data_IF_601846539479
#
_entry.id   IF_601846539479
#
_cell.length_a   1.000
_cell.length_b   1.000
_cell.length_c   1.000
_cell.angle_alpha   90.00
_cell.angle_beta   90.00
_cell.angle_gamma   90.00
#
_symmetry.space_group_name_H-M   'P 1'
#
loop_
_entity.id
_entity.type
_entity.pdbx_description
1 polymer ?
#
# COMPACT_ATOMS: atom_id res chain seq x y z
N UNK A 1 21.71 22.56 -3.75
CA UNK A 1 20.67 21.73 -2.31
C UNK A 1 21.25 20.06 -2.79
N UNK A 2 21.26 19.76 -3.77
CA UNK A 2 21.55 17.83 -4.16
C UNK A 2 22.74 17.95 -4.07
N UNK A 3 24.04 18.87 -3.80
CA UNK A 3 25.29 18.41 -3.83
C UNK A 3 25.76 18.71 -2.36
N UNK A 4 25.11 19.45 -1.62
CA UNK A 4 25.34 19.40 -0.16
C UNK A 4 24.58 18.00 0.43
N UNK A 5 23.47 17.85 -0.50
CA UNK A 5 22.58 16.37 0.37
C UNK A 5 23.31 14.72 0.34
N UNK A 6 24.08 15.38 -1.10
CA UNK A 6 25.07 13.93 -1.18
C UNK A 6 26.24 14.00 -0.35
N UNK A 7 26.91 14.88 -0.11
CA UNK A 7 28.03 14.94 1.52
C UNK A 7 27.21 14.46 2.39
N UNK A 8 25.97 15.00 2.62
CA UNK A 8 25.72 14.70 4.09
C UNK A 8 25.41 13.21 4.17
N UNK A 9 24.55 12.30 2.93
CA UNK A 9 24.20 11.68 2.57
C UNK A 9 25.63 10.35 2.45
N UNK A 10 27.18 10.73 2.45
CA UNK A 10 28.03 10.48 2.33
C UNK A 10 28.33 9.88 3.86
N UNK A 11 28.36 11.05 4.71
CA UNK A 11 28.63 10.84 5.89
C UNK A 11 27.42 9.96 6.68
N UNK A 12 26.82 10.10 6.37
CA UNK A 12 25.29 8.85 6.50
C UNK A 12 25.99 7.16 6.01
N UNK A 13 26.40 7.40 4.95
CA UNK A 13 26.42 6.19 4.47
C UNK A 13 27.71 5.54 4.47
N UNK A 14 28.72 5.85 5.78
CA UNK A 14 29.94 5.42 6.20
C UNK A 14 30.70 5.68 5.48
N UNK A 15 30.64 7.32 5.13
CA UNK A 15 32.27 7.69 3.94
C UNK A 15 31.76 7.13 2.88
N UNK A 16 30.83 6.71 2.20
CA UNK A 16 30.69 5.94 0.56
C UNK A 16 29.56 7.30 0.08
N UNK A 17 30.21 7.78 -1.18
CA UNK A 17 29.42 9.18 -1.60
C UNK A 17 28.78 8.20 -2.92
N UNK A 18 27.73 8.56 -2.74
CA UNK A 18 26.79 7.88 -3.92
C UNK A 18 26.66 8.88 -5.32
N UNK A 19 26.16 8.49 -6.03
CA UNK A 19 25.59 9.60 -7.33
C UNK A 19 24.13 9.95 -7.02
N UNK A 20 23.37 10.80 -6.85
CA UNK A 20 22.25 10.86 -7.09
C UNK A 20 21.43 10.82 -8.10
N UNK A 21 19.94 9.77 -8.13
CA UNK A 21 19.52 9.42 -9.74
C UNK A 21 18.38 9.40 -9.28
N UNK A 22 17.25 9.81 -10.15
CA UNK A 22 16.04 10.03 -9.61
C UNK A 22 15.03 8.77 -10.24
N UNK A 23 15.34 7.79 -10.96
CA UNK A 23 15.24 7.31 -12.70
C UNK A 23 15.19 5.69 -11.76
N UNK A 24 14.23 4.53 -11.70
CA UNK A 24 15.38 3.57 -11.40
C UNK A 24 15.20 2.38 -12.45
N UNK A 25 14.30 2.37 -13.28
CA UNK A 25 13.80 1.76 -14.52
C UNK A 25 13.01 2.96 -15.60
N UNK A 26 13.57 2.34 -17.08
CA UNK A 26 12.80 2.66 -18.33
C UNK A 26 12.25 1.48 -18.54
N UNK A 27 10.46 1.40 -19.10
CA UNK A 27 9.58 0.41 -19.06
C UNK A 27 9.03 0.80 -20.41
N UNK A 28 9.03 -0.24 -21.25
CA UNK A 28 7.73 0.00 -22.70
C UNK A 28 7.16 -1.46 -22.40
N UNK A 29 5.58 -0.80 -22.87
CA UNK A 29 4.70 -2.34 -22.06
C UNK A 29 4.73 -2.93 -21.22
N UNK A 30 5.35 -2.49 -19.83
CA UNK A 30 5.41 -3.31 -18.35
C UNK A 30 6.84 -4.17 -18.41
N UNK A 31 7.72 -4.07 -19.59
CA UNK A 31 8.86 -4.25 -19.69
C UNK A 31 10.37 -3.42 -19.27
N UNK A 32 11.24 -3.57 -18.61
CA UNK A 32 12.04 -3.00 -18.24
C UNK A 32 12.95 -3.39 -19.15
N UNK A 33 13.26 -1.82 -20.30
CA UNK A 33 14.15 -1.77 -21.24
C UNK A 33 15.50 -1.45 -20.31
N UNK A 34 15.24 -0.56 -19.53
CA UNK A 34 16.53 -0.01 -18.81
C UNK A 34 16.05 -0.24 -17.45
N UNK A 35 17.62 -0.78 -16.24
CA UNK A 35 17.74 -0.50 -15.02
C UNK A 35 18.93 0.43 -14.71
N UNK A 36 18.82 1.30 -13.49
CA UNK A 36 19.73 2.06 -13.04
C UNK A 36 19.93 2.09 -11.47
N UNK A 37 21.34 1.33 -11.15
CA UNK A 37 21.33 1.06 -10.11
C UNK A 37 22.37 1.96 -9.64
N UNK A 38 22.41 1.93 -7.89
CA UNK A 38 23.08 3.24 -7.10
C UNK A 38 25.01 3.20 -7.36
N UNK A 39 25.40 4.48 -7.80
CA UNK A 39 27.11 4.23 -8.01
C UNK A 39 27.22 4.95 -7.17
N UNK A 40 28.32 4.57 -6.44
CA UNK A 40 29.54 4.46 -5.69
C UNK A 40 30.55 6.22 -6.89
N UNK A 41 30.53 7.25 -6.60
CA UNK A 41 31.53 8.07 -6.94
C UNK A 41 32.46 8.29 -6.26
N UNK A 42 32.63 8.18 -4.20
CA UNK A 42 33.64 7.87 -3.94
C UNK A 42 33.48 7.49 -2.69
N UNK A 43 34.55 5.89 -2.78
CA UNK A 43 34.59 5.10 -1.43
C UNK A 43 34.17 5.60 -0.30
N UNK A 44 35.47 6.81 0.16
CA UNK A 44 35.95 7.28 1.57
C UNK A 44 36.20 8.53 1.03
N UNK A 45 35.53 9.52 1.49
CA UNK A 45 35.38 11.06 1.36
C UNK A 45 36.44 11.41 2.65
N UNK A 46 36.85 10.52 3.77
CA UNK A 46 37.96 10.71 4.87
C UNK A 46 38.06 9.58 5.80
N UNK A 47 39.19 9.86 6.52
CA UNK A 47 39.04 8.59 7.49
C UNK A 47 38.52 8.13 8.47
N UNK A 48 37.85 7.22 8.94
CA UNK A 48 37.15 6.52 9.84
C UNK A 48 37.15 7.41 11.33
N UNK A 49 38.23 7.82 11.49
CA UNK A 49 38.21 8.44 12.33
C UNK A 49 37.66 9.72 12.31
N UNK A 50 37.55 10.73 11.13
CA UNK A 50 37.45 11.64 10.97
C UNK A 50 35.51 11.56 10.49
N UNK A 51 35.51 10.67 10.13
CA UNK A 51 34.12 9.89 9.98
C UNK A 51 33.13 10.05 11.30
N UNK A 52 33.39 9.16 12.05
CA UNK A 52 33.19 9.06 13.51
C UNK A 52 33.11 10.34 14.20
N UNK A 53 34.02 11.19 14.14
CA UNK A 53 33.91 12.60 14.60
C UNK A 53 32.38 13.57 14.31
N UNK A 54 33.09 13.58 12.51
CA UNK A 54 31.48 13.98 12.23
C UNK A 54 30.54 13.63 12.10
N UNK A 55 29.89 12.69 12.94
CA UNK A 55 28.41 11.78 12.84
C UNK A 55 28.38 12.41 14.19
N UNK A 56 29.62 12.40 15.27
CA UNK A 56 29.05 12.94 16.85
C UNK A 56 29.21 13.91 16.49
N UNK A 57 29.88 15.25 15.87
CA UNK A 57 29.58 16.63 15.98
C UNK A 57 28.10 16.98 15.37
N UNK A 58 27.53 15.99 14.27
CA UNK A 58 26.37 16.49 13.72
C UNK A 58 25.16 15.96 14.78
N UNK A 59 25.20 14.93 15.57
CA UNK A 59 24.46 14.43 16.53
C UNK A 59 24.30 15.06 17.89
N UNK A 60 25.34 15.68 18.05
CA UNK A 60 25.00 17.01 19.09
C UNK A 60 24.42 18.19 18.55
N UNK A 61 24.03 18.79 17.54
CA UNK A 61 23.28 19.55 17.40
C UNK A 61 21.78 19.55 17.80
N UNK A 62 21.95 18.05 17.57
CA UNK A 62 19.90 17.97 17.96
C UNK A 62 20.22 17.50 19.82
N UNK A 63 21.07 16.84 19.77
CA UNK A 63 20.70 15.78 20.93
C UNK A 63 21.54 16.95 22.19
N UNK A 64 22.74 17.67 22.21
CA UNK A 64 23.22 18.77 22.94
C UNK A 64 22.13 19.51 23.68
N UNK A 65 21.80 20.17 24.63
CA UNK A 65 21.70 21.14 25.55
C UNK A 65 21.57 22.23 24.62
N UNK A 66 23.06 22.64 24.13
CA UNK A 66 23.09 23.62 23.76
C UNK A 66 23.47 23.66 22.07
N UNK A 67 22.66 22.87 21.80
CA UNK A 67 22.32 22.02 19.89
C UNK A 67 21.47 23.07 19.24
N UNK A 68 21.90 23.92 18.50
CA UNK A 68 21.10 24.35 17.36
C UNK A 68 19.90 24.42 16.98
N UNK A 69 19.53 22.87 16.98
CA UNK A 69 18.78 22.05 16.78
C UNK A 69 17.65 21.32 17.52
N UNK A 70 18.41 21.75 18.81
CA UNK A 70 17.69 20.57 19.98
C UNK A 70 16.24 21.10 20.42
N UNK A 71 15.90 22.11 20.27
CA UNK A 71 14.48 22.75 20.86
C UNK A 71 13.49 22.08 19.86
N UNK A 72 13.80 21.94 18.94
CA UNK A 72 12.52 21.72 17.82
C UNK A 72 12.69 20.07 17.35
N UNK A 73 14.00 19.29 17.65
CA UNK A 73 13.96 17.94 17.22
C UNK A 73 14.45 17.23 18.32
N UNK A 74 14.68 17.65 19.16
CA UNK A 74 15.14 16.28 20.57
C UNK A 74 14.07 15.76 20.58
N UNK A 75 13.28 15.76 20.84
CA UNK A 75 11.80 15.31 21.72
C UNK A 75 11.15 14.31 20.46
N UNK A 76 12.12 13.81 19.23
CA UNK A 76 11.52 13.19 18.55
C UNK A 76 11.57 11.52 18.74
N UNK A 77 11.07 10.93 18.35
CA UNK A 77 11.07 9.05 18.63
C UNK A 77 11.77 8.27 18.26
N UNK A 78 12.82 9.07 17.61
CA UNK A 78 13.98 8.11 16.96
C UNK A 78 15.33 9.50 16.63
N UNK A 79 16.28 8.96 16.53
CA UNK A 79 17.46 9.95 16.68
C UNK A 79 17.50 10.97 15.32
N UNK A 80 17.97 11.90 15.28
CA UNK A 80 17.85 12.52 14.19
C UNK A 80 19.55 13.24 14.28
N UNK A 81 20.44 13.28 12.71
CA UNK A 81 22.17 13.70 13.22
C UNK A 81 21.68 14.69 12.07
N UNK A 82 22.44 16.11 12.14
CA UNK A 82 22.37 17.65 10.93
C UNK A 82 23.11 18.49 11.76
N UNK A 83 22.31 19.27 10.69
CA UNK A 83 23.30 20.68 10.90
C UNK A 83 22.20 21.76 10.19
N UNK A 84 22.00 22.97 11.50
CA UNK A 84 21.47 24.28 10.53
C UNK A 84 22.17 24.74 10.19
N UNK A 85 21.65 25.42 9.19
CA UNK A 85 22.33 26.63 8.37
C UNK A 85 21.90 27.62 8.20
N UNK A 86 22.35 29.13 8.68
CA UNK A 86 21.34 30.28 7.97
C UNK A 86 22.65 31.41 8.00
N UNK A 87 22.28 31.34 6.31
CA UNK A 87 22.90 32.19 5.26
C UNK A 87 21.97 33.46 4.92
N UNK A 88 23.24 34.68 4.81
CA UNK A 88 22.58 35.89 4.20
C UNK A 88 22.68 36.02 2.63
N UNK A 89 21.49 36.02 1.83
CA UNK A 89 21.85 36.21 0.44
C UNK A 89 22.34 37.80 0.18
N UNK A 90 22.78 37.39 -0.98
CA UNK A 90 23.37 38.69 -2.01
C UNK A 90 22.35 39.39 -2.63
N UNK A 91 22.31 40.52 -2.81
CA UNK A 91 21.43 41.54 -3.40
C UNK A 91 22.23 41.65 -4.51
N UNK A 92 21.91 40.73 -5.69
CA UNK A 92 22.25 40.21 -7.01
C UNK A 92 24.08 41.26 -6.72
N UNK A 93 24.84 41.50 -7.81
CA UNK A 93 26.42 41.70 -7.67
C UNK A 93 26.57 42.81 -6.87
N UNK A 94 25.28 43.86 -5.74
CA UNK A 94 25.73 43.95 -5.14
C UNK A 94 26.03 44.12 -3.54
N UNK A 95 26.55 42.90 -3.32
CA UNK A 95 27.10 42.41 -2.06
C UNK A 95 25.78 41.96 -0.77
N UNK A 96 25.75 41.93 0.29
CA UNK A 96 25.21 41.85 1.17
C UNK A 96 23.86 42.73 1.83
N UNK A 97 23.22 42.64 1.98
CA UNK A 97 22.45 44.05 2.49
C UNK A 97 22.61 44.20 4.23
N UNK A 98 22.96 45.27 4.85
CA UNK A 98 23.47 45.82 5.68
C UNK A 98 22.49 46.00 6.91
N UNK A 99 21.30 46.74 6.16
CA UNK A 99 19.50 46.87 6.58
C UNK A 99 18.76 45.48 6.39
N UNK A 100 18.04 45.41 5.07
CA UNK A 100 17.48 44.62 4.87
C UNK A 100 17.86 42.75 4.79
N UNK A 101 18.13 42.28 5.35
CA UNK A 101 18.77 40.81 5.16
C UNK A 101 18.00 39.83 4.57
N UNK A 102 18.19 38.96 3.28
CA UNK A 102 17.23 38.02 3.53
C UNK A 102 18.41 36.90 3.67
N UNK A 103 17.64 36.16 4.66
CA UNK A 103 17.98 35.11 5.06
C UNK A 103 17.94 33.73 4.24
N UNK A 104 18.20 32.83 4.13
CA UNK A 104 18.21 31.33 3.70
C UNK A 104 18.61 30.49 5.03
N UNK A 105 17.16 30.15 5.36
CA UNK A 105 17.50 29.25 6.29
C UNK A 105 17.40 27.53 5.98
N UNK A 106 18.21 26.95 6.63
CA UNK A 106 18.34 25.51 5.82
C UNK A 106 19.07 24.48 7.14
N UNK A 107 17.75 23.26 6.57
CA UNK A 107 18.38 22.15 7.57
C UNK A 107 18.97 20.80 6.91
N UNK A 108 19.81 19.74 6.73
CA UNK A 108 20.35 19.27 6.36
C UNK A 108 20.58 18.06 7.48
N UNK A 109 20.33 16.91 7.60
CA UNK A 109 20.36 15.92 7.86
C UNK A 109 19.76 14.28 7.66
N UNK A 110 19.81 13.38 8.65
CA UNK A 110 19.34 12.04 8.67
C UNK A 110 19.10 11.51 9.49
N UNK A 111 18.39 10.24 9.48
CA UNK A 111 17.68 9.47 10.81
C UNK A 111 17.58 8.08 9.88
N UNK A 112 17.70 7.44 10.97
CA UNK A 112 17.84 7.24 12.71
C UNK A 112 19.33 7.37 12.28
N UNK A 113 20.11 8.50 13.56
CA UNK A 113 21.24 8.67 13.47
C UNK A 113 22.23 7.44 13.73
N UNK A 114 21.97 6.22 14.12
CA UNK A 114 22.38 5.21 14.12
C UNK A 114 22.78 4.45 13.07
N UNK A 115 21.38 3.98 12.03
CA UNK A 115 21.91 3.56 11.39
C UNK A 115 20.61 4.41 10.40
N UNK A 116 21.34 5.28 9.48
CA UNK A 116 20.50 5.90 8.88
C UNK A 116 19.84 5.77 7.46
N UNK A 117 18.86 5.79 7.61
CA UNK A 117 17.74 5.34 6.09
C UNK A 117 17.40 6.12 5.16
N UNK A 118 17.05 7.75 5.28
CA UNK A 118 17.04 8.78 4.93
C UNK A 118 17.84 9.91 5.05
N UNK A 119 18.30 10.62 4.21
CA UNK A 119 18.71 12.13 4.40
C UNK A 119 17.78 12.94 3.72
N UNK A 120 17.85 14.51 4.69
CA UNK A 120 16.85 15.44 4.04
C UNK A 120 17.65 16.66 3.65
N UNK A 121 17.51 17.18 2.75
CA UNK A 121 17.62 18.86 2.71
C UNK A 121 16.12 19.78 2.45
N UNK A 122 16.30 20.51 3.92
CA UNK A 122 15.51 21.44 3.64
C UNK A 122 15.67 22.89 3.40
N UNK A 123 15.85 23.66 2.52
CA UNK A 123 16.43 25.05 1.86
C UNK A 123 14.91 26.11 2.25
N UNK A 124 15.27 26.84 3.00
CA UNK A 124 13.91 27.93 2.86
C UNK A 124 14.31 29.32 2.61
N UNK A 125 13.88 29.88 1.40
CA UNK A 125 14.49 31.43 1.27
C UNK A 125 13.35 32.39 2.23
N UNK A 126 13.98 33.02 3.24
CA UNK A 126 12.97 33.74 3.45
C UNK A 126 12.48 35.50 3.15
N UNK A 127 11.36 35.95 3.40
CA UNK A 127 11.11 37.36 2.58
C UNK A 127 11.68 38.10 3.63
N UNK A 128 11.53 39.36 3.35
CA UNK A 128 12.03 40.69 4.13
C UNK A 128 10.85 40.75 4.99
N UNK A 129 10.02 40.24 5.22
CA UNK A 129 9.16 40.69 6.51
C UNK A 129 9.08 39.17 7.11
N UNK A 130 9.95 38.10 7.16
CA UNK A 130 10.32 36.96 7.53
C UNK A 130 10.28 37.28 9.41
N UNK A 131 9.08 37.27 10.38
CA UNK A 131 9.81 37.06 12.04
C UNK A 131 10.26 36.06 12.31
N UNK A 132 10.40 34.80 11.50
CA UNK A 132 11.42 33.64 11.92
C UNK A 132 12.82 33.64 11.09
N UNK A 133 13.67 33.75 10.95
CA UNK A 133 14.68 33.51 10.46
C UNK A 133 15.68 32.49 10.53
N UNK A 134 16.06 31.83 11.95
CA UNK A 134 16.88 30.96 12.06
C UNK A 134 16.36 29.46 11.41
N UNK A 135 17.12 28.92 10.73
CA UNK A 135 17.40 27.11 10.01
C UNK A 135 16.55 26.30 11.33
N UNK A 136 16.95 26.93 12.38
CA UNK A 136 16.21 25.33 13.28
C UNK A 136 14.54 25.39 13.38
N UNK A 137 13.95 27.12 13.51
CA UNK A 137 12.76 27.43 13.57
C UNK A 137 11.89 27.73 12.17
N UNK A 138 12.86 27.41 10.90
CA UNK A 138 11.87 27.36 10.36
C UNK A 138 12.04 25.53 9.38
N UNK A 139 13.25 25.83 8.95
CA UNK A 139 13.71 24.13 8.23
C UNK A 139 14.11 23.40 9.35
N UNK A 140 14.32 23.30 10.07
CA UNK A 140 13.89 22.22 11.15
C UNK A 140 12.47 21.78 11.70
N UNK A 141 11.83 22.66 11.55
CA UNK A 141 10.41 22.05 11.72
C UNK A 141 9.54 21.27 10.81
N UNK A 142 10.41 21.66 9.28
CA UNK A 142 9.93 20.90 7.97
C UNK A 142 10.57 19.85 8.26
N UNK A 143 11.73 19.72 8.53
CA UNK A 143 12.58 18.33 8.57
C UNK A 143 11.69 17.24 9.30
N UNK A 144 11.26 17.61 10.54
CA UNK A 144 10.34 17.05 11.57
C UNK A 144 9.28 16.41 11.14
N UNK A 145 9.01 17.19 10.62
CA UNK A 145 7.16 16.91 10.16
C UNK A 145 7.44 15.42 8.99
N UNK A 146 8.43 15.90 8.45
CA UNK A 146 8.59 15.20 6.91
C UNK A 146 9.53 13.86 7.41
N UNK A 147 10.25 13.86 8.46
CA UNK A 147 11.12 13.01 8.77
C UNK A 147 9.95 12.02 9.95
N UNK A 148 9.03 12.88 10.34
CA UNK A 148 7.90 11.87 11.54
C UNK A 148 7.02 11.04 10.54
N UNK A 149 6.54 11.69 9.42
CA UNK A 149 5.75 10.91 8.57
C UNK A 149 6.55 10.02 7.92
N UNK A 150 8.01 9.95 7.67
CA UNK A 150 8.82 8.68 7.02
C UNK A 150 8.41 7.95 7.61
N UNK A 151 9.06 8.46 8.75
CA UNK A 151 9.11 7.40 10.14
C UNK A 151 8.03 6.61 10.35
N UNK A 152 7.19 6.78 10.63
CA UNK A 152 5.79 5.96 10.72
C UNK A 152 5.23 5.59 9.84
N UNK A 153 5.33 5.92 8.89
CA UNK A 153 4.90 4.76 7.52
C UNK A 153 5.97 4.04 7.30
N UNK A 154 7.34 3.93 7.13
CA UNK A 154 8.40 3.14 6.12
C UNK A 154 9.14 2.69 7.46
N UNK A 155 9.37 3.19 8.15
CA UNK A 155 10.59 2.58 9.38
C UNK A 155 10.08 2.34 11.02
N UNK A 156 9.09 3.27 11.31
CA UNK A 156 8.35 2.67 12.42
C UNK A 156 7.81 1.25 12.69
N UNK A 157 8.69 0.20 13.54
CA UNK A 157 8.03 -1.00 13.40
C UNK A 157 6.66 -1.13 14.23
N UNK A 158 5.70 0.20 14.55
CA UNK A 158 4.30 -0.12 14.86
C UNK A 158 3.44 -1.05 13.86
N UNK A 159 3.96 -2.53 14.25
CA UNK A 159 2.81 -3.34 13.93
C UNK A 159 1.88 -3.04 14.36
N UNK A 160 0.62 -2.08 13.87
CA UNK A 160 -0.63 -2.47 14.48
C UNK A 160 -0.71 -3.86 13.95
N UNK A 161 -0.87 -4.87 14.97
CA UNK A 161 -1.49 -6.25 14.27
C UNK A 161 -2.76 -5.94 14.88
N UNK A 162 -3.16 -5.63 14.04
CA UNK A 162 -4.88 -5.57 13.64
C UNK A 162 -5.07 -6.79 13.68
N UNK A 163 -5.57 -7.23 14.73
CA UNK A 163 -5.68 -9.11 14.88
C UNK A 163 -6.54 -9.11 13.23
N UNK A 164 -5.95 -10.12 12.73
CA UNK A 164 -6.68 -10.79 11.70
C UNK A 164 -8.10 -11.07 12.53
N UNK A 165 -9.00 -9.78 11.86
CA UNK A 165 -10.72 -10.39 12.10
C UNK A 165 -10.85 -11.36 11.09
N UNK A 166 -11.29 -12.59 10.95
CA UNK A 166 -11.83 -13.75 10.30
C UNK A 166 -12.77 -13.10 9.59
N UNK A 167 -12.57 -12.89 8.18
CA UNK A 167 -13.70 -12.43 7.40
C UNK A 167 -15.12 -13.01 8.08
N UNK A 168 -16.00 -12.23 9.12
CA UNK A 168 -17.24 -12.76 9.42
C UNK A 168 -18.16 -12.57 8.57
N UNK A 169 -18.33 -12.37 7.17
CA UNK A 169 -18.93 -12.58 5.97
C UNK A 169 -19.58 -14.03 6.06
N UNK A 170 -20.75 -13.95 6.07
CA UNK A 170 -21.57 -15.36 6.04
C UNK A 170 -21.66 -15.26 4.07
N UNK A 171 -21.35 -16.04 2.87
CA UNK A 171 -21.63 -16.00 1.85
C UNK A 171 -22.13 -17.08 1.75
N UNK A 172 -23.30 -17.66 1.02
CA UNK A 172 -23.81 -18.34 0.28
C UNK A 172 -24.15 -18.60 -1.99
N UNK A 173 -23.18 -19.24 -1.76
CA UNK A 173 -23.39 -19.54 -3.63
C UNK A 173 -24.01 -20.78 -4.21
N UNK A 174 -24.09 -21.25 -5.48
CA UNK A 174 -24.64 -22.07 -6.03
C UNK A 174 -23.55 -22.23 -6.66
N UNK A 175 -22.61 -23.35 -7.31
CA UNK A 175 -21.81 -23.15 -8.35
C UNK A 175 -21.65 -24.98 -8.66
N UNK A 176 -20.92 -24.68 -9.82
CA UNK A 176 -20.00 -26.25 -10.22
C UNK A 176 -19.04 -26.59 -9.52
N UNK A 177 -19.49 -28.30 -8.93
CA UNK A 177 -18.85 -28.48 -7.82
C UNK A 177 -16.74 -28.15 -8.30
N UNK A 178 -16.48 -28.41 -9.59
CA UNK A 178 -15.30 -28.58 -10.09
C UNK A 178 -14.55 -27.03 -10.16
N UNK A 179 -15.37 -25.98 -10.46
CA UNK A 179 -15.36 -24.46 -11.01
C UNK A 179 -15.34 -24.02 -8.69
N UNK A 180 -15.83 -24.08 -8.43
CA UNK A 180 -15.74 -23.99 -6.84
C UNK A 180 -14.50 -24.87 -6.23
N UNK A 181 -14.37 -25.89 -6.28
CA UNK A 181 -12.68 -26.42 -5.84
C UNK A 181 -11.98 -25.49 -6.27
N UNK A 182 -11.74 -25.16 -7.83
CA UNK A 182 -10.63 -24.34 -8.23
C UNK A 182 -10.60 -23.21 -7.39
N UNK A 183 -11.57 -22.39 -7.68
CA UNK A 183 -12.02 -21.08 -6.91
C UNK A 183 -11.51 -21.30 -5.51
N UNK A 184 -11.54 -22.60 -4.66
CA UNK A 184 -11.45 -22.20 -2.99
C UNK A 184 -9.64 -22.90 -3.15
N UNK A 185 -9.44 -23.28 -4.02
CA UNK A 185 -7.72 -23.90 -3.90
C UNK A 185 -7.07 -22.66 -4.41
N UNK A 186 -7.39 -22.05 -5.31
CA UNK A 186 -6.66 -20.56 -5.83
C UNK A 186 -6.58 -19.38 -4.55
N UNK A 187 -7.83 -19.51 -4.04
CA UNK A 187 -8.05 -18.76 -2.40
C UNK A 187 -7.18 -19.06 -1.61
N UNK A 188 -7.09 -20.45 -1.63
CA UNK A 188 -6.66 -20.52 -0.40
C UNK A 188 -7.48 -20.81 1.07
N UNK A 189 -8.46 -21.50 0.64
CA UNK A 189 -9.56 -21.51 1.37
C UNK A 189 -10.11 -23.00 1.86
N UNK A 190 -9.77 -23.08 3.14
CA UNK A 190 -10.19 -24.87 3.33
C UNK A 190 -11.68 -24.96 3.58
N UNK A 191 -12.00 -25.98 2.92
CA UNK A 191 -13.50 -26.64 2.68
C UNK A 191 -13.25 -27.85 2.62
N UNK A 192 -15.25 -28.21 3.45
CA UNK A 192 -15.48 -29.63 3.34
C UNK A 192 -16.24 -29.94 2.22
N UNK A 193 -16.55 -30.97 1.07
CA UNK A 193 -17.57 -31.37 0.80
C UNK A 193 -18.52 -32.48 1.23
N UNK A 194 -19.97 -32.64 2.08
CA UNK A 194 -20.80 -33.64 2.50
C UNK A 194 -21.31 -34.27 1.40
N UNK A 195 -21.52 -34.12 0.24
CA UNK A 195 -22.08 -35.20 -1.26
C UNK A 195 -21.25 -35.70 -1.51
N UNK A 196 -22.20 -36.79 -1.82
CA UNK A 196 -21.70 -38.09 -2.13
C UNK A 196 -21.78 -38.31 -4.10
N UNK A 197 -22.66 -37.38 -4.46
CA UNK A 197 -22.79 -36.96 -5.86
C UNK A 197 -23.43 -36.04 -6.09
N UNK A 198 -23.78 -35.57 -7.99
CA UNK A 198 -24.42 -34.33 -8.24
C UNK A 198 -23.08 -33.41 -8.66
N UNK A 199 -23.43 -32.50 -9.80
CA UNK A 199 -22.42 -31.54 -10.11
C UNK A 199 -22.34 -30.17 -9.69
N UNK A 200 -23.38 -30.13 -9.02
CA UNK A 200 -23.31 -29.03 -8.27
C UNK A 200 -23.67 -28.91 -6.67
N UNK A 201 -23.04 -27.52 -5.84
CA UNK A 201 -22.88 -27.58 -5.05
C UNK A 201 -23.49 -26.36 -4.27
N UNK A 202 -23.73 -26.10 -2.98
CA UNK A 202 -24.44 -24.89 -2.34
C UNK A 202 -23.22 -24.86 -2.00
N UNK A 203 -22.29 -23.58 -1.79
CA UNK A 203 -21.00 -23.52 -0.99
C UNK A 203 -21.81 -22.30 0.28
N UNK A 204 -21.47 -22.27 1.48
CA UNK A 204 -21.40 -21.89 2.60
C UNK A 204 -20.12 -21.49 3.11
N UNK A 205 -19.82 -19.96 2.76
CA UNK A 205 -18.57 -19.23 3.10
C UNK A 205 -18.35 -18.56 4.54
N UNK A 206 -18.02 -19.12 5.70
CA UNK A 206 -18.13 -17.87 6.45
C UNK A 206 -16.44 -18.43 7.55
N UNK A 207 -15.53 -17.40 8.23
CA UNK A 207 -14.81 -17.26 8.83
C UNK A 207 -13.29 -17.87 8.08
N UNK A 208 -13.48 -17.86 6.80
CA UNK A 208 -12.71 -18.39 5.85
C UNK A 208 -12.62 -19.41 5.60
N UNK A 209 -13.83 -20.33 5.34
CA UNK A 209 -13.92 -22.00 5.61
C UNK A 209 -14.89 -22.04 4.47
N UNK A 210 -15.67 -23.21 4.13
CA UNK A 210 -16.47 -23.52 3.14
C UNK A 210 -16.75 -24.51 3.46
N UNK A 211 -18.74 -24.66 3.54
CA UNK A 211 -19.25 -26.25 3.43
C UNK A 211 -19.90 -26.24 1.99
N UNK A 212 -19.66 -27.18 1.56
CA UNK A 212 -20.19 -27.55 -0.08
C UNK A 212 -21.34 -28.75 0.50
N UNK A 213 -22.16 -28.23 0.03
CA UNK A 213 -23.67 -29.38 0.56
C UNK A 213 -24.44 -29.80 -1.10
N UNK A 214 -24.73 -30.90 -0.98
CA UNK A 214 -26.16 -30.89 -2.08
C UNK A 214 -26.89 -29.73 -2.38
N UNK A 215 -27.01 -28.78 -3.47
CA UNK A 215 -28.17 -28.01 -3.10
C UNK A 215 -29.57 -29.43 -3.07
N UNK A 216 -30.81 -28.71 -1.91
CA UNK A 216 -31.23 -29.35 -1.77
C UNK A 216 -32.25 -30.17 -3.04
N UNK A 217 -32.25 -29.36 -4.16
CA UNK A 217 -33.68 -29.66 -5.22
C UNK A 217 -32.89 -29.94 -6.54
N UNK A 218 -31.35 -30.33 -6.85
CA UNK A 218 -30.98 -30.16 -8.29
C UNK A 218 -31.16 -31.72 -7.87
N UNK A 219 -30.80 -32.70 -7.25
CA UNK A 219 -31.35 -33.89 -7.88
C UNK A 219 -32.50 -34.65 -8.20
N UNK A 220 -33.26 -33.87 -8.79
CA UNK A 220 -34.62 -33.85 -9.70
C UNK A 220 -34.01 -34.83 -10.84
N UNK A 221 -34.38 -36.42 -10.45
CA UNK A 221 -33.86 -37.10 -11.63
C UNK A 221 -35.44 -37.29 -12.13
N UNK A 222 -35.10 -37.65 -13.89
CA UNK A 222 -36.36 -37.67 -14.47
C UNK A 222 -36.90 -36.02 -15.10
N UNK A 223 -37.89 -36.19 -15.13
CA UNK A 223 -38.43 -35.34 -16.30
C UNK A 223 -39.49 -34.16 -14.74
N UNK A 224 -39.07 -33.83 -14.11
CA UNK A 224 -38.85 -32.87 -12.94
C UNK A 224 -38.51 -31.10 -13.18
N UNK A 225 -39.20 -30.36 -12.61
CA UNK A 225 -38.63 -29.20 -12.66
C UNK A 225 -37.82 -28.92 -11.83
N UNK A 226 -36.42 -28.34 -11.65
CA UNK A 226 -35.21 -28.45 -10.32
C UNK A 226 -35.96 -27.06 -10.15
N UNK A 227 -35.40 -26.86 -8.76
CA UNK A 227 -34.86 -26.02 -8.79
C UNK A 227 -34.02 -25.03 -8.75
N UNK A 228 -33.80 -23.85 -9.17
CA UNK A 228 -32.60 -22.57 -10.29
C UNK A 228 -32.92 -21.80 -9.03
N UNK A 229 -33.63 -21.32 -7.63
CA UNK A 229 -33.28 -20.26 -7.14
C UNK A 229 -32.19 -19.64 -6.34
N UNK A 230 -31.93 -18.74 -6.37
CA UNK A 230 -30.27 -18.85 -6.08
C UNK A 230 -29.17 -18.70 -6.75
N UNK A 231 -29.18 -19.30 -7.70
CA UNK A 231 -28.11 -19.59 -9.53
C UNK A 231 -28.40 -18.30 -10.23
N UNK A 232 -26.65 -18.23 -10.63
CA UNK A 232 -26.49 -17.08 -11.83
C UNK A 232 -27.67 -17.33 -12.70
N UNK A 233 -27.94 -16.14 -13.56
CA UNK A 233 -28.26 -16.65 -14.50
C UNK A 233 -28.07 -17.16 -16.00
N UNK A 234 -26.75 -17.67 -16.10
CA UNK A 234 -26.05 -18.44 -16.58
C UNK A 234 -26.20 -19.75 -16.37
N UNK A 235 -26.01 -19.78 -15.03
CA UNK A 235 -26.29 -21.28 -15.07
C UNK A 235 -28.05 -21.65 -14.81
N UNK A 236 -28.63 -21.29 -14.39
CA UNK A 236 -30.05 -21.72 -14.46
C UNK A 236 -30.22 -22.12 -15.44
N UNK A 237 -30.13 -20.93 -17.08
CA UNK A 237 -30.39 -21.45 -18.31
C UNK A 237 -29.61 -22.42 -18.49
N UNK A 238 -28.53 -23.00 -18.47
CA UNK A 238 -27.22 -23.97 -18.69
C UNK A 238 -28.35 -25.28 -17.97
N UNK A 239 -28.73 -24.66 -16.66
CA UNK A 239 -29.28 -26.45 -16.15
C UNK A 239 -30.93 -26.58 -16.99
N UNK A 240 -31.88 -25.54 -17.43
CA UNK A 240 -33.06 -25.49 -17.68
C UNK A 240 -33.53 -25.91 -19.12
N UNK A 241 -32.18 -25.35 -19.95
CA UNK A 241 -32.08 -25.77 -21.53
C UNK A 241 -31.63 -27.02 -21.81
N UNK A 242 -30.65 -27.29 -20.86
CA UNK A 242 -30.18 -28.97 -21.54
C UNK A 242 -31.42 -30.15 -20.93
N UNK A 243 -32.40 -29.65 -20.04
CA UNK A 243 -33.58 -30.65 -19.61
C UNK A 243 -34.79 -30.55 -20.57
N UNK A 244 -34.65 -29.34 -21.44
CA UNK A 244 -35.43 -29.00 -22.49
C UNK A 244 -36.41 -28.03 -22.12
N UNK A 245 -36.15 -27.29 -21.38
CA UNK A 245 -37.19 -26.25 -21.33
C UNK A 245 -37.00 -24.94 -21.57
N UNK A 246 -37.73 -24.07 -22.06
CA UNK A 246 -37.08 -22.79 -22.57
C UNK A 246 -37.61 -21.62 -21.92
N UNK A 247 -36.58 -20.90 -21.29
CA UNK A 247 -35.99 -19.86 -20.18
C UNK A 247 -36.87 -18.12 -20.91
N UNK A 248 -37.75 -17.62 -20.39
CA UNK A 248 -37.92 -16.12 -20.34
C UNK A 248 -37.36 -15.98 -18.88
N UNK A 249 -36.47 -14.45 -19.36
CA UNK A 249 -36.11 -13.92 -18.27
C UNK A 249 -36.23 -12.35 -17.81
N UNK A 250 -36.49 -12.10 -16.59
CA UNK A 250 -36.95 -10.66 -16.57
C UNK A 250 -36.09 -10.30 -15.33
N UNK A 251 -35.28 -9.22 -15.54
CA UNK A 251 -34.33 -8.77 -14.69
C UNK A 251 -32.64 -9.24 -14.94
N UNK A 252 -31.98 -9.26 -13.70
CA UNK A 252 -30.38 -9.69 -13.93
C UNK A 252 -29.73 -9.56 -12.72
N UNK A 253 -28.91 -10.81 -12.47
CA UNK A 253 -28.58 -11.13 -11.62
C UNK A 253 -28.62 -12.81 -11.36
N UNK A 254 -29.16 -12.81 -10.05
CA UNK A 254 -29.37 -14.03 -9.54
C UNK A 254 -30.91 -14.77 -9.78
N UNK A 255 -31.73 -15.63 -10.10
CA UNK A 255 -32.71 -16.38 -9.60
C UNK A 255 -33.47 -16.12 -8.42
N UNK A 256 -34.32 -14.87 -8.17
CA UNK A 256 -35.14 -14.66 -6.67
C UNK A 256 -36.14 -15.84 -7.22
N UNK A 257 -36.95 -16.35 -8.43
CA UNK A 257 -37.91 -17.20 -8.18
C UNK A 257 -37.76 -17.23 -9.80
N UNK A 258 -39.04 -18.70 -9.84
CA UNK A 258 -39.92 -19.22 -11.00
C UNK A 258 -40.89 -19.87 -11.74
N UNK A 259 -41.21 -19.47 -12.32
CA UNK A 259 -42.73 -19.79 -12.55
C UNK A 259 -43.43 -21.32 -12.19
N UNK A 260 -42.14 -22.15 -12.32
CA UNK A 260 -42.92 -23.71 -12.09
C UNK A 260 -42.17 -23.68 -11.01
N UNK A 261 -42.85 -24.66 -9.92
CA UNK A 261 -42.47 -24.83 -8.93
C UNK A 261 -40.99 -26.02 -8.88
N UNK A 262 -40.37 -26.34 -8.00
CA UNK A 262 -39.91 -27.52 -8.07
C UNK A 262 -40.00 -29.05 -8.12
N UNK A 263 -39.78 -29.75 -8.33
CA UNK A 263 -40.73 -31.05 -8.32
C UNK A 263 -41.64 -31.51 -8.99
N UNK A 264 -42.22 -30.42 -9.84
CA UNK A 264 -42.81 -30.75 -10.76
C UNK A 264 -42.93 -31.10 -12.12
N UNK A 265 -43.46 -32.32 -12.50
CA UNK A 265 -43.44 -32.62 -14.27
C UNK A 265 -43.36 -31.54 -15.11
N UNK A 266 -42.66 -31.66 -15.80
CA UNK A 266 -42.63 -31.04 -17.35
C UNK A 266 -42.60 -31.27 -18.46
N UNK A 267 -43.27 -30.85 -19.73
CA UNK A 267 -43.13 -31.34 -21.22
C UNK A 267 -42.17 -30.35 -21.50
N UNK A 268 -40.94 -31.41 -22.63
CA UNK A 268 -40.24 -30.75 -23.55
C UNK A 268 -40.55 -29.30 -24.29
N UNK A 269 -40.39 -28.09 -24.39
CA UNK A 269 -40.19 -27.15 -24.90
C UNK A 269 -41.27 -26.18 -23.97
N UNK A 270 -41.53 -27.01 -22.85
CA UNK A 270 -42.42 -26.29 -21.80
C UNK A 270 -41.66 -24.56 -21.09
N UNK A 271 -42.60 -23.46 -21.78
CA UNK A 271 -41.43 -22.86 -20.63
C UNK A 271 -41.75 -22.18 -19.45
N UNK A 272 -40.57 -21.71 -18.76
CA UNK A 272 -40.64 -21.30 -17.53
C UNK A 272 -40.29 -19.55 -17.59
N UNK A 273 -40.21 -18.91 -16.54
CA UNK A 273 -39.99 -17.36 -16.81
C UNK A 273 -39.12 -17.24 -14.94
N UNK A 274 -38.46 -16.58 -15.03
CA UNK A 274 -37.03 -16.57 -13.97
C UNK A 274 -37.33 -14.89 -13.68
N UNK A 275 -37.45 -15.07 -12.72
CA UNK A 275 -37.33 -13.32 -11.95
C UNK A 275 -35.98 -13.13 -11.63
N UNK A 276 -35.35 -12.40 -11.62
CA UNK A 276 -33.79 -11.78 -11.03
C UNK A 276 -33.72 -10.95 -10.09
N UNK A 277 -33.29 -10.38 -9.45
CA UNK A 277 -32.45 -9.19 -8.24
C UNK A 277 -31.41 -8.25 -9.05
#
# INVERSE_FOLDING_TARGET
PLHMLMLYNAVANNGKMMRPYLVNSIRDYGIDIKTFEPEIVESKICSEETLLQAKECLRAVVDSVHGTGHKILFDSVYSISGKTGTAVTALDNRGYNKGNKIYQASFIGYFPSEQPKYSIAVVIQNTRESKKIYGADVSGVVFKEIADKIYGRFIGSTNFGKASTTDSLAYNSLGMKNDLHSIFSFMNISYKDSAQGGYWRMAQLQNNRAAMNLPAYTSAQGKQMPSVVGMGLKDAIYLLENKGLAVEVKGRGRVVDQSLSAGLAFNKGQKVQLLLN
#
